data_IF_728017380876
#
_entry.id   IF_728017380876
#
_cell.length_a   1.000
_cell.length_b   1.000
_cell.length_c   1.000
_cell.angle_alpha   90.00
_cell.angle_beta   90.00
_cell.angle_gamma   90.00
#
_symmetry.space_group_name_H-M   'P 1'
#
loop_
_entity.id
_entity.type
_entity.pdbx_description
1 polymer ?
#
# COMPACT_ATOMS: atom_id res chain seq x y z
N UNK A 1 -13.87 -17.82 -26.02
CA UNK A 1 -14.02 -16.59 -25.22
C UNK A 1 -12.61 -16.13 -26.57
N UNK A 2 -12.16 -14.71 -26.43
CA UNK A 2 -10.45 -14.35 -27.12
C UNK A 2 -10.10 -12.93 -26.45
N UNK A 3 -9.03 -12.99 -25.74
CA UNK A 3 -8.53 -11.88 -25.12
C UNK A 3 -7.68 -11.43 -26.12
N UNK A 4 -7.32 -10.15 -26.38
CA UNK A 4 -6.77 -9.52 -27.69
C UNK A 4 -6.20 -8.35 -26.83
N UNK A 5 -4.72 -7.88 -26.87
CA UNK A 5 -3.95 -6.96 -26.81
C UNK A 5 -2.81 -6.61 -28.10
N UNK A 6 -2.50 -5.51 -27.54
CA UNK A 6 -1.50 -4.74 -28.68
C UNK A 6 -0.59 -3.18 -28.14
N UNK A 7 0.18 -3.29 -28.92
CA UNK A 7 1.35 -2.21 -28.64
C UNK A 7 2.12 -1.90 -29.78
N UNK A 8 2.25 -0.46 -29.99
CA UNK A 8 2.49 0.24 -30.44
C UNK A 8 4.32 -0.20 -30.83
N UNK A 9 4.87 0.05 -31.90
CA UNK A 9 5.94 -0.42 -32.38
C UNK A 9 6.23 -1.76 -33.42
N UNK A 10 7.26 -2.12 -33.40
CA UNK A 10 7.74 -3.45 -34.56
C UNK A 10 8.05 -5.23 -33.68
N UNK A 11 7.91 -4.71 -32.50
CA UNK A 11 7.86 -6.02 -31.77
C UNK A 11 6.79 -6.03 -30.96
N UNK A 12 6.00 -7.51 -30.43
CA UNK A 12 5.57 -7.51 -28.85
C UNK A 12 5.62 -9.17 -28.56
N UNK A 13 6.49 -8.98 -27.27
CA UNK A 13 6.93 -9.80 -26.58
C UNK A 13 6.06 -10.05 -25.83
N UNK A 14 5.72 -11.35 -25.25
CA UNK A 14 4.82 -11.33 -24.20
C UNK A 14 4.80 -13.29 -23.79
N UNK A 15 4.53 -13.30 -22.52
CA UNK A 15 4.75 -14.56 -21.90
C UNK A 15 3.32 -15.49 -21.85
N UNK A 16 3.18 -16.96 -21.96
CA UNK A 16 2.36 -17.70 -20.97
C UNK A 16 2.84 -18.22 -20.13
N UNK A 17 2.21 -17.84 -18.97
CA UNK A 17 1.86 -18.57 -17.99
C UNK A 17 0.96 -19.80 -17.08
N UNK A 18 1.77 -20.83 -17.11
CA UNK A 18 0.83 -22.05 -17.10
C UNK A 18 1.26 -22.40 -15.69
N UNK A 19 -0.24 -23.42 -15.24
CA UNK A 19 -0.04 -24.14 -14.04
C UNK A 19 -1.54 -24.40 -13.81
N UNK A 20 -1.43 -25.63 -13.18
CA UNK A 20 -2.96 -26.38 -13.19
C UNK A 20 -3.93 -25.53 -12.01
N UNK A 21 -2.92 -24.49 -11.34
CA UNK A 21 -3.76 -24.12 -10.36
C UNK A 21 -3.45 -22.34 -10.20
N UNK A 22 -4.42 -21.29 -9.89
CA UNK A 22 -3.57 -19.96 -9.99
C UNK A 22 -2.56 -19.69 -8.63
N UNK A 23 -2.61 -20.66 -8.27
CA UNK A 23 -1.73 -20.29 -7.19
C UNK A 23 -0.29 -21.13 -7.39
N UNK A 24 -0.15 -21.93 -8.23
CA UNK A 24 1.09 -22.01 -9.06
C UNK A 24 1.46 -21.10 -10.85
N UNK A 25 0.54 -20.39 -11.09
CA UNK A 25 0.28 -19.56 -11.78
C UNK A 25 1.05 -18.54 -11.23
N UNK A 26 0.67 -17.98 -10.22
CA UNK A 26 1.13 -17.07 -9.31
C UNK A 26 2.78 -17.09 -8.85
N UNK A 27 2.88 -18.61 -8.37
CA UNK A 27 4.23 -19.34 -8.23
C UNK A 27 5.54 -18.86 -9.00
N UNK A 28 4.90 -19.26 -10.25
CA UNK A 28 5.84 -18.79 -11.57
C UNK A 28 6.01 -17.60 -11.89
N UNK A 29 5.09 -16.52 -12.14
CA UNK A 29 4.99 -15.18 -12.22
C UNK A 29 5.78 -14.47 -11.78
N UNK A 30 5.63 -14.92 -10.33
CA UNK A 30 6.33 -14.20 -9.35
C UNK A 30 7.99 -14.35 -8.98
N UNK A 31 8.09 -16.01 -9.55
CA UNK A 31 9.27 -15.99 -9.43
C UNK A 31 10.40 -15.35 -10.16
N UNK A 32 9.87 -15.19 -11.58
CA UNK A 32 10.34 -14.20 -12.94
C UNK A 32 10.21 -13.04 -12.79
N UNK A 33 9.12 -12.00 -11.82
CA UNK A 33 9.37 -10.71 -12.14
C UNK A 33 9.18 -10.58 -10.52
N UNK A 34 9.88 -11.25 -9.95
CA UNK A 34 10.49 -10.60 -8.41
C UNK A 34 9.40 -11.32 -6.99
N UNK A 35 9.64 -11.57 -5.82
CA UNK A 35 9.33 -11.91 -4.62
C UNK A 35 8.45 -11.34 -4.00
N UNK A 36 7.68 -11.07 -3.65
CA UNK A 36 6.46 -10.64 -2.75
C UNK A 36 7.92 -10.50 -1.31
N UNK A 37 8.04 -9.24 -0.80
CA UNK A 37 9.33 -9.40 0.42
C UNK A 37 8.07 -9.50 1.93
N UNK A 38 9.26 -10.93 2.58
CA UNK A 38 8.23 -10.41 4.31
C UNK A 38 7.98 -9.49 5.12
N UNK A 39 7.15 -8.71 5.12
CA UNK A 39 7.24 -7.66 5.83
C UNK A 39 7.21 -7.78 7.42
N UNK A 40 7.53 -6.80 7.98
CA UNK A 40 7.34 -6.91 9.64
C UNK A 40 6.81 -7.17 10.35
N UNK A 41 6.15 -8.09 11.41
CA UNK A 41 4.71 -8.56 11.71
C UNK A 41 3.55 -7.25 12.81
N UNK A 42 4.09 -6.27 13.06
CA UNK A 42 4.07 -5.12 13.42
C UNK A 42 3.03 -4.28 12.31
N UNK A 43 3.27 -4.63 11.06
CA UNK A 43 2.84 -3.34 9.90
C UNK A 43 1.34 -4.52 10.00
N UNK A 44 0.86 -5.83 10.05
CA UNK A 44 -0.72 -6.29 10.17
C UNK A 44 -0.95 -6.12 11.17
N UNK A 45 -0.55 -5.16 11.98
CA UNK A 45 -1.35 -4.47 12.96
C UNK A 45 -2.59 -3.01 12.16
N UNK A 46 -3.59 -2.74 13.29
CA UNK A 46 -4.50 -1.55 12.18
C UNK A 46 -3.28 -0.06 12.49
N UNK A 47 -3.93 0.53 11.17
CA UNK A 47 -3.34 2.19 11.04
C UNK A 47 -4.39 3.19 11.06
N UNK A 48 -4.16 4.05 11.56
CA UNK A 48 -5.04 5.12 11.65
C UNK A 48 -3.91 6.32 11.11
N UNK A 49 -4.96 7.29 10.08
CA UNK A 49 -3.70 8.48 9.75
C UNK A 49 -4.34 9.47 10.12
N UNK A 50 -3.87 10.85 9.68
CA UNK A 50 -4.38 12.09 10.28
C UNK A 50 -5.88 12.65 9.17
N UNK A 51 -6.06 11.80 8.16
CA UNK A 51 -6.76 11.73 7.30
C UNK A 51 -5.99 12.76 6.52
N UNK A 52 -6.52 13.31 4.75
CA UNK A 52 -6.42 14.29 4.13
C UNK A 52 -6.23 15.45 4.08
N UNK A 53 -7.27 16.17 4.50
CA UNK A 53 -7.73 17.78 3.76
C UNK A 53 -7.93 18.19 5.20
N UNK A 54 -8.32 17.39 6.43
CA UNK A 54 -8.16 17.43 7.76
C UNK A 54 -6.66 18.56 8.38
N UNK A 55 -7.01 19.43 8.78
CA UNK A 55 -6.68 20.27 10.31
C UNK A 55 -5.87 18.89 11.17
N UNK A 56 -4.68 19.34 11.13
CA UNK A 56 -4.39 18.39 12.55
C UNK A 56 -2.84 18.78 13.13
N UNK A 57 -2.41 18.56 13.88
CA UNK A 57 -1.39 19.11 14.93
C UNK A 57 -1.31 17.76 16.12
N UNK A 58 -0.23 18.39 17.01
CA UNK A 58 0.37 17.30 17.92
C UNK A 58 -0.67 16.90 18.30
N UNK A 59 -1.88 17.88 19.01
CA UNK A 59 -3.15 17.90 19.75
C UNK A 59 -3.92 17.01 19.58
N UNK A 60 -4.51 17.56 18.01
CA UNK A 60 -5.44 16.70 17.46
C UNK A 60 -4.99 14.75 16.87
N UNK A 61 -3.49 14.63 16.51
CA UNK A 61 -3.13 13.15 16.85
C UNK A 61 -3.33 12.65 17.74
N UNK A 62 -2.68 13.40 19.20
CA UNK A 62 -2.72 12.89 20.76
C UNK A 62 -4.33 12.21 20.48
N UNK A 63 -5.29 13.15 20.31
CA UNK A 63 -6.65 12.96 20.76
C UNK A 63 -7.11 11.94 19.97
N UNK A 64 -6.65 11.66 18.96
CA UNK A 64 -7.56 10.34 17.96
C UNK A 64 -7.12 8.83 18.81
N UNK A 65 -5.21 9.28 19.20
CA UNK A 65 -4.32 7.99 19.96
C UNK A 65 -4.96 7.57 20.82
N UNK A 66 -5.05 8.59 22.50
CA UNK A 66 -5.77 8.33 23.38
C UNK A 66 -6.90 7.90 22.91
N UNK A 67 -8.26 8.47 22.18
CA UNK A 67 -9.84 8.06 21.73
C UNK A 67 -9.54 6.43 21.30
N UNK A 68 -8.17 6.07 20.88
CA UNK A 68 -8.38 4.72 20.79
C UNK A 68 -8.22 3.85 22.30
N UNK A 69 -7.33 3.78 22.64
CA UNK A 69 -6.89 3.68 23.74
C UNK A 69 -7.72 3.53 24.79
N UNK A 70 -8.76 4.38 25.34
CA UNK A 70 -9.91 4.64 25.76
C UNK A 70 -10.84 3.91 25.53
N UNK A 71 -10.46 3.28 24.38
CA UNK A 71 -12.36 2.48 23.65
C UNK A 71 -11.57 1.13 24.28
N UNK A 72 -10.56 0.78 24.23
CA UNK A 72 -9.91 -0.52 24.01
C UNK A 72 -9.61 -0.92 22.96
N UNK A 73 -9.58 0.21 21.68
CA UNK A 73 -9.12 0.04 20.16
C UNK A 73 -8.01 -0.60 20.06
N UNK A 74 -7.26 -1.51 19.89
CA UNK A 74 -5.49 -2.02 19.45
C UNK A 74 -5.30 -0.63 18.45
N UNK A 75 -4.20 0.13 18.54
CA UNK A 75 -3.81 0.90 17.38
C UNK A 75 -2.36 0.60 17.54
N UNK A 76 -1.33 0.25 15.95
CA UNK A 76 0.03 -0.31 15.82
C UNK A 76 1.04 0.86 15.17
N UNK A 77 0.19 1.45 14.19
CA UNK A 77 1.23 2.76 13.24
C UNK A 77 -0.18 3.36 13.32
N UNK A 78 0.91 5.13 13.65
CA UNK A 78 -0.01 6.38 12.75
C UNK A 78 0.74 6.87 12.00
N UNK A 79 -0.41 7.34 11.04
CA UNK A 79 0.49 8.03 9.44
C UNK A 79 -0.17 9.77 9.47
N UNK A 80 1.03 10.18 8.87
CA UNK A 80 0.87 11.53 9.00
C UNK A 80 0.77 11.50 7.27
N UNK A 81 -0.52 12.27 6.65
CA UNK A 81 -0.78 12.36 5.95
C UNK A 81 -0.15 13.73 4.82
N UNK A 82 -0.36 14.27 3.71
CA UNK A 82 0.45 15.60 2.94
C UNK A 82 1.03 16.45 3.96
N UNK A 83 -0.06 17.26 4.43
CA UNK A 83 0.35 18.22 5.32
C UNK A 83 0.96 18.59 6.30
N UNK A 84 1.76 17.50 6.78
CA UNK A 84 2.80 17.38 7.70
C UNK A 84 4.07 18.67 6.89
N UNK A 85 4.01 18.84 5.68
CA UNK A 85 4.89 19.65 4.73
C UNK A 85 3.99 20.13 4.49
N UNK A 86 4.57 21.90 4.22
CA UNK A 86 3.98 22.80 3.79
C UNK A 86 3.33 23.01 2.57
N UNK A 87 2.10 23.46 2.21
CA UNK A 87 1.16 23.24 1.11
C UNK A 87 2.02 23.76 -0.37
N UNK A 88 1.57 23.15 -1.17
CA UNK A 88 2.83 23.38 -2.67
C UNK A 88 4.18 22.74 -2.55
N UNK A 89 4.46 22.04 -1.48
CA UNK A 89 5.91 21.90 -1.65
C UNK A 89 6.16 20.14 -1.36
N UNK A 90 5.31 19.48 -1.14
CA UNK A 90 5.04 17.91 -1.29
C UNK A 90 5.73 17.34 -2.52
N UNK A 91 6.71 16.62 -2.60
CA UNK A 91 7.43 16.08 -1.52
C UNK A 91 8.83 16.62 -1.38
N UNK A 92 9.31 17.21 -0.68
CA UNK A 92 10.83 17.80 -0.55
C UNK A 92 11.62 17.42 1.07
N UNK A 93 11.14 17.21 1.86
CA UNK A 93 11.45 17.08 3.17
C UNK A 93 12.40 17.90 3.85
#
# INVERSE_FOLDING_TARGET
ERVQFSVPGEALEYFVIHGPTPAEILERYTRLTGRPAHVPAWSYGLWLSTSFTTDYDEQTVAHFVDGMAERGLPLSVFHFDCFWMREFNWSDF
#
